data_IF_882601196502
#
_entry.id   IF_882601196502
#
_cell.length_a   1.000
_cell.length_b   1.000
_cell.length_c   1.000
_cell.angle_alpha   90.00
_cell.angle_beta   90.00
_cell.angle_gamma   90.00
#
_symmetry.space_group_name_H-M   'P 1'
#
loop_
_entity.id
_entity.type
_entity.pdbx_description
1 polymer ?
#
# COMPACT_ATOMS: atom_id res chain seq x y z
N UNK A 1 13.17 -40.03 28.68
CA UNK A 1 11.92 -40.95 28.14
C UNK A 1 11.55 -40.22 26.76
N UNK A 2 11.78 -40.42 25.88
CA UNK A 2 11.27 -40.13 24.44
C UNK A 2 9.44 -40.78 24.01
N UNK A 3 8.44 -39.84 24.68
CA UNK A 3 7.59 -39.99 23.73
C UNK A 3 7.13 -39.56 22.95
N UNK A 4 7.43 -40.12 21.87
CA UNK A 4 6.96 -40.38 20.44
C UNK A 4 5.44 -40.12 19.93
N UNK A 5 4.53 -39.21 20.56
CA UNK A 5 3.63 -39.39 19.86
C UNK A 5 3.87 -39.62 18.96
N UNK A 6 3.06 -40.52 18.44
CA UNK A 6 2.41 -41.15 17.22
C UNK A 6 1.61 -40.24 16.62
N UNK A 7 1.86 -39.23 15.86
CA UNK A 7 1.28 -37.91 15.42
C UNK A 7 0.88 -38.65 13.92
N UNK A 8 -1.13 -38.72 14.18
CA UNK A 8 -1.67 -39.20 13.30
C UNK A 8 -1.17 -38.57 11.38
N UNK A 9 -1.34 -39.54 10.70
CA UNK A 9 -0.78 -38.89 9.76
C UNK A 9 -1.67 -38.07 8.99
N UNK A 10 -1.56 -36.46 8.46
CA UNK A 10 -2.26 -35.53 8.31
C UNK A 10 -3.11 -36.01 7.49
N UNK A 11 -4.49 -35.85 7.14
CA UNK A 11 -5.53 -36.24 6.17
C UNK A 11 -5.22 -35.37 4.29
N UNK A 12 -5.52 -35.60 3.65
CA UNK A 12 -5.35 -35.37 2.39
C UNK A 12 -6.16 -34.07 2.21
N UNK A 13 -7.42 -33.89 2.46
CA UNK A 13 -8.05 -32.66 3.00
C UNK A 13 -7.49 -31.82 3.75
N UNK A 14 -6.66 -31.79 5.35
CA UNK A 14 -5.76 -31.30 5.83
C UNK A 14 -4.66 -30.49 4.74
N UNK A 15 -3.95 -31.45 4.20
CA UNK A 15 -3.13 -31.11 3.34
C UNK A 15 -3.08 -29.88 2.39
N UNK A 16 -4.42 -30.12 1.37
CA UNK A 16 -4.75 -29.33 0.54
C UNK A 16 -5.07 -27.69 1.19
N UNK A 17 -5.89 -27.95 2.37
CA UNK A 17 -6.20 -26.49 2.73
C UNK A 17 -5.31 -26.13 3.44
N UNK A 18 -3.80 -26.59 3.94
CA UNK A 18 -2.70 -25.44 4.08
C UNK A 18 -1.84 -25.47 3.30
N UNK A 19 -2.07 -26.20 1.87
CA UNK A 19 -1.31 -25.26 0.62
C UNK A 19 -2.16 -24.38 0.65
N UNK A 20 -3.66 -24.23 0.69
CA UNK A 20 -4.39 -23.31 0.31
C UNK A 20 -3.76 -22.15 0.70
N UNK A 21 -3.94 -21.99 2.05
CA UNK A 21 -3.64 -21.20 2.86
C UNK A 21 -2.36 -20.73 2.65
N UNK A 22 -1.54 -21.07 2.36
CA UNK A 22 0.07 -21.03 2.19
C UNK A 22 0.32 -19.96 0.97
N UNK A 23 -0.69 -20.65 0.22
CA UNK A 23 -0.82 -19.61 -1.42
C UNK A 23 -1.37 -18.84 -1.07
N UNK A 24 -2.71 -18.50 -0.48
CA UNK A 24 -3.27 -17.12 -0.30
C UNK A 24 -2.30 -15.82 0.68
N UNK A 25 -1.34 -16.82 1.62
CA UNK A 25 -0.64 -16.09 2.11
C UNK A 25 0.46 -15.35 1.28
N UNK A 26 1.15 -16.37 0.48
CA UNK A 26 2.50 -16.09 -0.31
C UNK A 26 1.70 -14.77 -1.46
N UNK A 27 0.35 -15.20 -1.68
CA UNK A 27 -0.43 -14.04 -3.11
C UNK A 27 -0.06 -12.66 -2.15
N UNK A 28 -0.42 -12.59 -0.89
CA UNK A 28 -0.66 -11.09 -0.26
C UNK A 28 0.58 -10.87 0.47
N UNK A 29 1.60 -11.67 0.50
CA UNK A 29 2.83 -11.03 0.74
C UNK A 29 3.10 -10.74 -1.00
N UNK A 30 3.64 -11.07 -1.92
CA UNK A 30 3.29 -10.36 -2.95
C UNK A 30 2.84 -9.27 -3.74
N UNK A 31 1.75 -9.27 -3.24
CA UNK A 31 0.86 -8.30 -3.40
C UNK A 31 1.45 -7.20 -2.73
N UNK A 32 1.78 -6.85 -1.33
CA UNK A 32 2.20 -6.12 -0.35
C UNK A 32 3.70 -5.28 -1.15
N UNK A 33 4.57 -6.57 -1.13
CA UNK A 33 5.67 -5.97 -1.81
C UNK A 33 5.95 -5.49 -2.79
N UNK A 34 5.12 -6.15 -4.08
CA UNK A 34 5.11 -5.72 -5.20
C UNK A 34 4.50 -4.30 -5.86
N UNK A 35 3.22 -4.46 -5.25
CA UNK A 35 2.11 -3.25 -5.48
C UNK A 35 2.40 -1.91 -4.31
N UNK A 36 2.65 -2.73 -2.90
CA UNK A 36 2.49 -1.74 -1.64
C UNK A 36 4.09 -0.87 -1.91
N UNK A 37 5.20 -1.56 -2.19
CA UNK A 37 6.65 -1.48 -2.04
C UNK A 37 6.81 -0.97 -3.34
N UNK A 38 6.10 -1.28 -4.26
CA UNK A 38 6.76 -0.50 -5.75
C UNK A 38 6.01 0.95 -5.71
N UNK A 39 4.59 1.39 -5.09
CA UNK A 39 3.88 2.77 -4.75
C UNK A 39 4.61 3.50 -3.59
N UNK A 40 4.96 2.67 -2.49
CA UNK A 40 6.29 3.79 -1.70
C UNK A 40 7.71 4.19 -2.67
N UNK A 41 8.09 3.34 -3.28
CA UNK A 41 9.53 3.59 -3.60
C UNK A 41 9.31 4.81 -4.85
N UNK A 42 8.09 4.58 -5.45
CA UNK A 42 7.57 5.51 -7.07
C UNK A 42 7.29 6.71 -5.95
N UNK A 43 6.70 6.63 -5.12
CA UNK A 43 5.85 8.33 -4.35
C UNK A 43 7.78 8.84 -3.44
N UNK A 44 8.64 7.89 -2.90
CA UNK A 44 9.31 8.76 -2.76
C UNK A 44 10.71 9.13 -3.59
N UNK A 45 10.57 8.26 -4.63
CA UNK A 45 11.30 9.27 -6.17
C UNK A 45 10.93 10.66 -6.59
N UNK A 46 9.50 10.36 -6.57
CA UNK A 46 8.67 11.61 -6.70
C UNK A 46 8.71 12.85 -5.69
N UNK A 47 8.98 12.70 -4.48
CA UNK A 47 9.12 13.44 -3.69
C UNK A 47 10.19 14.15 -3.89
N UNK A 48 11.36 13.37 -4.17
CA UNK A 48 12.86 13.55 -4.43
C UNK A 48 12.88 14.66 -5.49
N UNK A 49 12.05 14.35 -6.73
CA UNK A 49 12.33 15.19 -7.29
C UNK A 49 11.75 16.14 -7.61
N UNK A 50 10.60 16.61 -6.34
CA UNK A 50 9.91 17.80 -6.47
C UNK A 50 8.80 17.58 -7.79
N UNK A 51 8.31 16.40 -8.15
CA UNK A 51 7.21 16.13 -8.47
C UNK A 51 6.10 17.19 -8.69
N UNK A 52 5.60 17.18 -9.33
CA UNK A 52 3.83 18.32 -9.25
C UNK A 52 2.74 17.81 -7.70
N UNK A 53 2.60 16.29 -7.99
CA UNK A 53 1.84 15.58 -7.23
C UNK A 53 2.66 14.65 -6.71
N UNK A 54 2.59 13.60 -5.60
CA UNK A 54 2.75 12.49 -4.63
C UNK A 54 1.36 11.99 -4.29
N UNK A 55 1.52 10.83 -4.03
CA UNK A 55 0.46 9.65 -3.73
C UNK A 55 0.72 9.42 -2.27
N UNK A 56 -0.29 9.44 -1.41
CA UNK A 56 1.17 8.75 -0.12
C UNK A 56 -0.22 7.87 1.04
N UNK A 57 0.01 6.83 0.81
CA UNK A 57 -1.17 5.82 1.56
C UNK A 57 -0.69 6.07 3.00
N UNK A 58 -1.44 6.14 3.97
CA UNK A 58 -0.94 5.63 5.51
C UNK A 58 -1.35 4.22 6.09
N UNK A 59 -1.16 3.19 4.83
CA UNK A 59 -0.92 1.72 4.43
C UNK A 59 0.30 1.53 3.95
N UNK A 60 1.16 2.20 3.91
CA UNK A 60 2.05 1.80 2.52
C UNK A 60 3.41 1.24 3.79
N UNK A 61 3.88 1.83 4.40
CA UNK A 61 5.14 1.65 5.57
C UNK A 61 4.57 0.66 6.53
N UNK A 62 3.11 0.79 7.23
CA UNK A 62 2.64 -0.27 8.28
C UNK A 62 2.00 -1.58 7.57
N UNK A 63 2.23 -2.01 6.20
CA UNK A 63 1.84 -3.34 5.67
C UNK A 63 3.36 -4.12 5.33
N UNK A 64 4.38 -3.29 5.09
CA UNK A 64 5.70 -3.56 5.18
C UNK A 64 6.38 -4.11 6.53
N UNK A 65 5.97 -3.35 7.58
CA UNK A 65 6.14 -3.35 8.83
C UNK A 65 5.85 -5.06 9.48
N UNK A 66 4.47 -5.14 8.90
CA UNK A 66 3.72 -6.19 8.73
C UNK A 66 3.81 -7.95 8.35
N UNK A 67 4.96 -7.10 7.03
CA UNK A 67 5.07 -8.42 6.50
C UNK A 67 5.84 -10.12 7.46
N UNK A 68 6.90 -9.77 8.09
CA UNK A 68 6.86 -10.69 9.35
C UNK A 68 5.60 -11.85 9.49
N UNK A 69 4.84 -11.11 10.25
CA UNK A 69 3.85 -11.61 10.70
C UNK A 69 3.34 -12.72 9.58
N UNK A 70 2.59 -12.38 8.14
CA UNK A 70 2.58 -13.08 7.30
C UNK A 70 3.27 -14.26 7.34
N UNK A 71 4.95 -14.13 6.95
CA UNK A 71 5.91 -14.82 7.08
C UNK A 71 5.95 -16.25 8.35
N UNK A 72 5.94 -15.21 9.57
CA UNK A 72 5.40 -16.48 10.84
C UNK A 72 4.50 -17.36 10.44
N UNK A 73 3.51 -16.56 9.96
CA UNK A 73 2.07 -17.56 9.82
C UNK A 73 2.05 -18.49 9.26
N UNK A 74 2.77 -18.55 7.86
CA UNK A 74 3.34 -19.21 6.56
C UNK A 74 4.04 -20.34 6.73
N UNK A 75 5.20 -19.90 7.78
CA UNK A 75 6.17 -20.68 8.40
C UNK A 75 5.43 -21.97 9.39
N UNK A 76 4.49 -21.30 10.01
CA UNK A 76 3.69 -22.47 11.12
C UNK A 76 2.78 -23.37 10.04
N UNK A 77 2.39 -23.07 9.17
CA UNK A 77 1.22 -23.93 7.66
C UNK A 77 2.35 -24.54 7.70
N UNK A 78 3.64 -24.43 7.22
CA UNK A 78 4.76 -25.72 6.27
C UNK A 78 5.02 -26.33 7.64
N UNK A 79 5.30 -26.14 8.67
CA UNK A 79 5.47 -26.92 9.50
C UNK A 79 4.36 -27.47 9.73
N UNK A 80 3.05 -27.19 10.32
CA UNK A 80 2.15 -28.75 10.14
C UNK A 80 2.20 -29.28 9.19
N UNK A 81 2.49 -29.08 7.78
CA UNK A 81 2.03 -29.29 6.31
C UNK A 81 3.23 -30.81 6.52
N UNK A 82 4.32 -30.32 6.76
CA UNK A 82 5.12 -31.42 7.30
C UNK A 82 5.22 -32.38 8.27
N UNK A 83 4.28 -32.18 8.95
CA UNK A 83 4.08 -32.73 10.55
C UNK A 83 5.22 -32.25 11.09
N UNK A 84 6.08 -31.41 10.95
CA UNK A 84 7.24 -30.79 11.90
C UNK A 84 7.04 -29.83 13.10
N UNK A 85 5.29 -29.52 13.19
CA UNK A 85 5.18 -28.53 14.44
C UNK A 85 5.01 -29.06 15.98
N UNK A 86 6.00 -28.51 16.21
CA UNK A 86 6.33 -28.62 17.85
C UNK A 86 5.42 -27.48 18.33
N UNK A 87 4.72 -28.01 19.84
CA UNK A 87 4.20 -26.62 20.44
C UNK A 87 5.46 -25.18 20.17
N UNK A 88 6.55 -25.27 20.91
CA UNK A 88 7.46 -24.51 20.89
C UNK A 88 7.24 -23.79 19.67
N UNK A 89 7.94 -24.08 18.59
CA UNK A 89 7.78 -23.25 17.33
C UNK A 89 6.81 -22.54 16.71
N UNK A 90 5.97 -23.47 17.18
CA UNK A 90 4.07 -22.74 16.82
C UNK A 90 3.77 -21.86 17.95
N UNK A 91 4.44 -21.65 19.29
CA UNK A 91 4.30 -21.14 19.84
C UNK A 91 4.32 -19.20 19.43
N UNK A 92 6.22 -19.38 19.63
CA UNK A 92 7.21 -18.43 19.02
C UNK A 92 7.08 -18.01 17.94
N UNK A 93 6.52 -19.01 17.11
CA UNK A 93 6.03 -17.89 15.70
C UNK A 93 5.06 -17.52 15.64
N UNK A 94 4.05 -17.53 16.44
CA UNK A 94 2.63 -17.01 16.69
C UNK A 94 3.19 -15.77 17.75
N UNK A 95 3.74 -15.77 18.19
CA UNK A 95 4.63 -14.28 19.56
C UNK A 95 5.37 -13.17 17.97
N UNK A 96 5.61 -13.81 17.33
CA UNK A 96 6.66 -13.31 16.01
C UNK A 96 5.35 -12.65 15.36
N UNK A 97 4.37 -13.55 15.54
CA UNK A 97 3.16 -12.63 14.53
C UNK A 97 2.16 -11.43 15.33
N UNK A 98 2.24 -12.25 16.01
CA UNK A 98 1.45 -10.89 17.25
C UNK A 98 2.50 -9.39 17.46
N UNK A 99 3.63 -9.67 17.82
CA UNK A 99 4.57 -8.60 18.00
C UNK A 99 4.46 -8.13 16.40
N UNK A 100 4.37 -8.08 15.22
CA UNK A 100 4.55 -7.25 14.31
C UNK A 100 3.26 -7.17 13.80
N UNK A 101 2.45 -8.10 14.37
CA UNK A 101 0.58 -7.00 13.57
C UNK A 101 0.67 -6.05 14.70
N UNK A 102 1.37 -6.12 15.87
CA UNK A 102 0.94 -4.52 16.99
C UNK A 102 1.66 -3.70 16.05
N UNK A 103 3.06 -3.98 15.98
CA UNK A 103 3.97 -2.82 15.37
C UNK A 103 3.77 -2.02 14.36
N UNK A 104 2.87 -2.99 12.91
CA UNK A 104 2.46 -2.28 12.10
C UNK A 104 0.70 -1.67 12.33
N UNK A 105 0.27 -2.10 13.31
CA UNK A 105 -0.65 -0.96 13.86
C UNK A 105 0.01 0.31 14.65
N UNK A 106 0.98 0.45 15.53
CA UNK A 106 1.53 1.56 16.03
C UNK A 106 2.18 2.23 15.39
N UNK A 107 2.72 1.68 14.23
CA UNK A 107 3.64 2.32 13.05
C UNK A 107 2.37 2.85 12.09
N UNK A 108 1.13 2.75 11.82
CA UNK A 108 -0.09 3.37 11.21
C UNK A 108 -0.30 4.34 11.79
N UNK A 109 -0.52 4.39 13.06
CA UNK A 109 -0.61 5.62 14.14
C UNK A 109 0.56 6.77 14.02
N UNK A 110 1.49 6.43 14.24
CA UNK A 110 2.69 7.10 14.32
C UNK A 110 2.91 7.81 12.75
N UNK A 111 3.01 6.76 11.85
CA UNK A 111 2.77 7.42 10.37
C UNK A 111 1.79 8.46 9.88
N UNK A 112 0.55 8.00 9.90
CA UNK A 112 -0.21 8.93 9.72
C UNK A 112 -0.26 10.38 9.77
N UNK A 113 -0.04 10.54 11.44
CA UNK A 113 0.13 11.26 12.18
C UNK A 113 1.69 12.56 11.67
N UNK A 114 3.05 11.87 11.54
CA UNK A 114 3.73 12.46 10.71
C UNK A 114 4.17 12.70 9.67
N UNK A 115 3.18 12.13 8.86
CA UNK A 115 3.58 11.83 7.14
C UNK A 115 3.02 13.52 6.70
N UNK A 116 1.83 13.63 7.34
CA UNK A 116 0.85 14.94 6.86
C UNK A 116 1.69 16.29 7.16
N UNK A 117 2.82 15.98 8.10
CA UNK A 117 3.64 17.38 8.94
C UNK A 117 4.82 16.90 8.40
N UNK A 118 5.24 16.21 7.28
CA UNK A 118 6.46 15.93 6.77
C UNK A 118 6.53 16.79 4.90
N UNK A 119 5.19 16.59 4.61
CA UNK A 119 5.16 16.32 3.37
C UNK A 119 4.34 18.15 3.69
N UNK A 120 3.94 19.00 4.13
CA UNK A 120 3.86 20.45 4.31
C UNK A 120 5.12 21.43 4.64
N UNK A 121 5.97 20.26 5.99
CA UNK A 121 6.88 20.99 5.49
C UNK A 121 7.88 20.85 4.31
N UNK A 122 7.52 20.08 3.25
CA UNK A 122 8.21 19.95 1.86
C UNK A 122 7.71 20.88 1.07
N UNK A 123 6.87 21.92 1.44
CA UNK A 123 5.75 22.45 0.69
C UNK A 123 4.66 21.96 0.08
N UNK A 124 4.22 20.34 0.25
CA UNK A 124 3.17 20.00 -0.10
C UNK A 124 1.93 20.43 0.53
N UNK A 125 0.77 20.73 -0.50
CA UNK A 125 -0.62 20.52 -0.19
C UNK A 125 -1.29 19.66 -0.11
N UNK A 126 -2.36 18.80 0.97
CA UNK A 126 -3.64 17.56 0.34
C UNK A 126 -4.40 18.43 -0.60
N UNK A 127 -4.83 17.13 -1.65
CA UNK A 127 -5.58 18.05 -2.54
C UNK A 127 -6.95 16.82 -3.02
N UNK A 128 -7.53 17.05 -2.16
CA UNK A 128 -9.03 15.99 -1.61
C UNK A 128 -9.63 15.67 -2.85
N UNK A 129 -9.91 16.83 -4.09
CA UNK A 129 -10.17 16.54 -5.48
C UNK A 129 -9.47 15.57 -6.15
N UNK A 130 -8.12 15.39 -6.05
CA UNK A 130 -7.62 14.07 -6.38
C UNK A 130 -7.39 12.78 -5.64
N UNK A 131 -7.77 13.05 -4.02
CA UNK A 131 -7.94 11.90 -3.57
C UNK A 131 -9.35 10.64 -4.15
N UNK A 132 -8.94 9.76 -3.82
CA UNK A 132 -9.98 8.66 -3.71
C UNK A 132 -10.69 9.31 -2.16
N UNK A 133 -11.90 8.76 -2.49
CA UNK A 133 -12.88 8.41 -0.97
C UNK A 133 -12.79 7.14 -0.20
N UNK A 134 -12.18 6.18 -1.42
CA UNK A 134 -12.03 5.05 -0.87
C UNK A 134 -11.07 4.61 0.23
N UNK A 135 -12.08 4.06 1.01
CA UNK A 135 -11.29 3.17 2.43
C UNK A 135 -9.76 2.57 1.81
N UNK A 136 -8.35 3.35 2.64
CA UNK A 136 -7.04 3.05 2.32
C UNK A 136 -6.66 3.27 0.91
N UNK A 137 -7.57 3.97 0.55
CA UNK A 137 -6.98 4.90 -0.77
C UNK A 137 -5.86 5.84 -0.39
N UNK A 138 -4.98 6.26 -1.25
CA UNK A 138 -3.78 6.80 -1.06
C UNK A 138 -4.22 8.38 -1.00
N UNK A 139 -3.75 9.12 -0.28
CA UNK A 139 -4.11 10.69 -0.09
C UNK A 139 -3.35 11.32 -1.05
N UNK A 140 -3.78 12.09 -2.07
CA UNK A 140 -3.09 13.11 -3.20
C UNK A 140 -2.54 14.58 -2.57
N UNK A 141 -1.28 14.62 -2.51
CA UNK A 141 -0.25 15.83 -1.75
C UNK A 141 0.03 16.56 -3.30
N UNK A 142 -0.28 17.93 -3.25
CA UNK A 142 0.42 18.79 -4.90
C UNK A 142 1.72 19.56 -4.33
N UNK A 143 2.22 20.11 -5.13
CA UNK A 143 3.55 21.11 -4.19
C UNK A 143 2.75 22.31 -4.10
N UNK A 144 1.92 22.60 -4.73
CA UNK A 144 1.45 24.15 -4.13
C UNK A 144 -0.44 23.85 -3.92
N UNK A 145 -1.23 24.42 -3.27
CA UNK A 145 -2.83 24.41 -2.90
C UNK A 145 -3.01 25.02 -4.71
N UNK A 146 -2.76 25.24 -5.61
CA UNK A 146 -2.88 26.02 -6.52
C UNK A 146 -3.12 24.84 -7.62
N UNK A 147 -2.20 23.71 -7.44
CA UNK A 147 -2.38 22.14 -8.59
C UNK A 147 -3.53 21.89 -7.92
N UNK A 148 -3.96 22.35 -7.33
CA UNK A 148 -5.40 21.28 -6.56
C UNK A 148 -6.69 22.02 -7.25
N UNK A 149 -6.87 21.54 -8.66
CA UNK A 149 -8.17 22.29 -9.07
C UNK A 149 -9.53 21.70 -8.96
N UNK A 150 -10.29 22.31 -8.38
CA UNK A 150 -11.85 22.46 -7.81
C UNK A 150 -12.76 21.52 -9.07
N UNK A 151 -13.79 20.54 -8.54
CA UNK A 151 -14.55 19.58 -9.46
C UNK A 151 -13.44 18.48 -10.47
N UNK A 152 -12.60 18.80 -10.45
CA UNK A 152 -11.82 17.67 -10.70
C UNK A 152 -11.95 15.64 -10.80
N UNK A 153 -12.67 15.75 -9.86
CA UNK A 153 -12.88 14.60 -9.20
C UNK A 153 -13.30 13.18 -10.24
N UNK A 154 -14.12 13.28 -11.19
CA UNK A 154 -14.52 12.68 -12.24
C UNK A 154 -13.38 12.45 -13.14
N UNK A 155 -12.59 13.33 -13.29
CA UNK A 155 -10.89 13.25 -14.48
C UNK A 155 -10.04 12.83 -13.68
N UNK A 156 -9.70 12.80 -12.26
CA UNK A 156 -8.48 12.46 -11.11
C UNK A 156 -7.34 11.94 -12.44
N UNK A 157 -8.41 10.42 -12.89
CA UNK A 157 -6.93 9.26 -12.96
C UNK A 157 -6.07 10.16 -14.46
N UNK A 158 -6.92 10.50 -15.12
CA UNK A 158 -6.66 10.97 -15.91
C UNK A 158 -5.46 12.22 -16.11
N UNK A 159 -5.86 13.00 -14.99
CA UNK A 159 -4.97 14.29 -14.95
C UNK A 159 -3.93 14.01 -13.82
N UNK A 160 -3.99 13.18 -13.70
CA UNK A 160 -2.33 12.45 -12.65
C UNK A 160 -1.56 11.38 -13.49
N UNK A 161 -2.81 10.94 -14.47
CA UNK A 161 -2.03 10.07 -15.59
C UNK A 161 -1.02 10.94 -16.70
N UNK A 162 -1.73 12.16 -16.94
CA UNK A 162 -1.38 12.72 -17.19
C UNK A 162 -0.03 13.70 -16.70
N UNK A 163 0.21 14.00 -15.59
CA UNK A 163 1.16 14.57 -14.48
C UNK A 163 2.21 13.73 -14.69
N UNK A 164 1.97 12.61 -14.57
CA UNK A 164 3.14 11.24 -14.47
C UNK A 164 3.55 11.40 -15.85
N UNK A 165 3.41 11.74 -17.13
CA UNK A 165 4.10 11.71 -18.15
C UNK A 165 4.77 12.57 -18.53
N UNK A 166 4.46 13.81 -17.95
CA UNK A 166 5.44 15.14 -17.89
C UNK A 166 7.23 14.94 -17.64
N UNK A 167 7.85 15.97 -18.73
CA UNK A 167 9.38 15.89 -18.23
C UNK A 167 9.56 16.57 -17.37
N UNK A 168 10.60 16.17 -16.68
CA UNK A 168 10.94 16.54 -15.74
C UNK A 168 10.56 16.84 -13.96
N UNK A 169 9.48 15.80 -13.79
CA UNK A 169 8.50 15.51 -12.91
C UNK A 169 7.55 16.56 -13.03
N UNK A 170 7.19 17.14 -13.99
CA UNK A 170 6.52 18.55 -14.30
C UNK A 170 6.94 19.90 -13.50
N UNK A 171 8.10 19.85 -13.08
CA UNK A 171 8.49 21.29 -12.55
C UNK A 171 8.52 22.40 -13.55
N UNK A 172 8.24 22.16 -14.94
CA UNK A 172 8.29 23.48 -15.96
C UNK A 172 7.03 24.28 -15.77
N UNK A 173 6.04 23.05 -15.30
CA UNK A 173 4.37 23.22 -15.20
C UNK A 173 3.39 24.34 -14.16
N UNK A 174 3.06 25.49 -14.90
CA UNK A 174 2.30 26.31 -14.05
C UNK A 174 0.73 25.38 -13.29
N UNK A 175 0.32 26.02 -12.64
CA UNK A 175 -1.06 25.78 -12.02
C UNK A 175 -2.45 26.24 -13.37
N UNK A 176 -1.82 27.04 -14.13
CA UNK A 176 -2.72 27.77 -15.36
C UNK A 176 -2.73 26.30 -16.27
N UNK A 177 -1.79 25.82 -16.29
CA UNK A 177 -1.43 24.54 -17.56
C UNK A 177 -2.19 23.49 -16.60
N UNK A 178 -2.58 22.80 -15.36
CA UNK A 178 -3.35 21.66 -15.29
C UNK A 178 -4.43 22.27 -15.18
N UNK A 179 -5.13 23.54 -14.36
CA UNK A 179 -6.26 24.01 -14.86
C UNK A 179 -6.80 23.65 -16.52
N UNK A 180 -6.11 24.38 -17.26
CA UNK A 180 -6.45 24.16 -18.67
C UNK A 180 -6.67 22.42 -19.15
N UNK A 181 -5.86 21.73 -18.69
CA UNK A 181 -5.66 20.00 -18.32
C UNK A 181 -7.47 19.84 -18.06
N UNK A 182 -7.49 19.91 -16.91
CA UNK A 182 -8.66 19.64 -15.97
C UNK A 182 -10.00 19.56 -17.34
N UNK A 183 -9.71 21.37 -17.23
CA UNK A 183 -10.71 21.81 -18.33
C UNK A 183 -11.29 21.06 -20.02
N UNK A 184 -10.06 21.18 -20.17
CA UNK A 184 -10.32 19.59 -21.44
C UNK A 184 -10.81 18.55 -21.09
N UNK A 185 -10.27 17.65 -20.11
CA UNK A 185 -10.43 16.02 -20.27
C UNK A 185 -12.24 16.37 -19.36
N UNK A 186 -12.50 17.52 -18.73
CA UNK A 186 -13.95 17.81 -17.99
C UNK A 186 -15.26 17.63 -19.57
N UNK A 187 -14.70 18.53 -20.65
CA UNK A 187 -15.12 18.56 -21.68
C UNK A 187 -15.31 17.61 -22.67
N UNK A 188 -14.54 16.73 -22.48
CA UNK A 188 -14.43 15.66 -23.19
C UNK A 188 -15.17 14.32 -22.70
N UNK A 189 -15.27 14.42 -21.29
CA UNK A 189 -16.15 13.54 -20.77
C UNK A 189 -17.47 13.91 -20.94
N UNK A 190 -17.60 15.54 -20.87
CA UNK A 190 -19.46 15.52 -21.13
C UNK A 190 -19.71 15.08 -22.87
N UNK A 191 -18.74 15.15 -23.22
CA UNK A 191 -19.14 14.91 -25.11
C UNK A 191 -19.40 13.39 -25.27
N UNK A 192 -18.72 12.04 -24.36
CA UNK A 192 -18.36 11.08 -24.83
C UNK A 192 -19.57 10.56 -23.85
N UNK A 193 -20.62 11.50 -22.73
CA UNK A 193 -21.43 10.78 -21.82
C UNK A 193 -23.26 11.03 -22.25
N UNK A 194 -22.65 10.44 -24.31
CA UNK A 194 -24.12 10.78 -24.48
C UNK A 194 -24.11 9.46 -25.32
#
# INVERSE_FOLDING_TARGET
MTEKAIQQPISIAARLNYLFYILVLGALVFFIIWFGGGALLTNLSKLSNGSIYISVSSWDVPLIVGLPCFFALGYVLVLRLLNLASEQRVQQSLKIAVSFALAAIVVRLLYGFTVAGFLSHKGYSSCWQYSSPQVMSPTVWVKSPDFCIVNSGSVRKEVLSWMDALPNAGKDIRSQDVENKVAELLRQTNTEGY
#
